data_IF_164736305335
#
_entry.id   IF_164736305335
#
_cell.length_a   1.000
_cell.length_b   1.000
_cell.length_c   1.000
_cell.angle_alpha   90.00
_cell.angle_beta   90.00
_cell.angle_gamma   90.00
#
_symmetry.space_group_name_H-M   'P 1'
#
loop_
_entity.id
_entity.type
_entity.pdbx_description
1 polymer ?
#
# COMPACT_ATOMS: atom_id res chain seq x y z
N UNK A 1 -1.06 13.07 -32.73
CA UNK A 1 -1.64 11.63 -31.98
C UNK A 1 -0.32 10.76 -32.47
N UNK A 2 0.41 10.16 -30.89
CA UNK A 2 1.00 8.80 -31.70
C UNK A 2 0.61 8.06 -32.58
N UNK A 3 0.45 7.63 -33.37
CA UNK A 3 0.35 6.43 -34.43
C UNK A 3 0.11 5.17 -33.17
N UNK A 4 -0.25 4.25 -32.54
CA UNK A 4 -0.57 3.14 -31.66
C UNK A 4 0.34 2.39 -32.50
N UNK A 5 0.50 2.04 -34.02
CA UNK A 5 0.95 0.89 -34.00
C UNK A 5 2.47 1.04 -34.07
N UNK A 6 2.87 2.47 -34.64
CA UNK A 6 4.23 2.34 -34.15
C UNK A 6 4.46 2.55 -32.77
N UNK A 7 3.73 3.28 -31.93
CA UNK A 7 4.24 2.97 -30.36
C UNK A 7 4.66 1.05 -30.14
N UNK A 8 3.36 0.51 -30.47
CA UNK A 8 3.52 -0.61 -30.30
C UNK A 8 4.65 -1.92 -30.92
N UNK A 9 5.14 -1.32 -32.38
CA UNK A 9 6.27 -1.82 -32.75
C UNK A 9 7.66 -1.39 -32.25
N UNK A 10 7.80 0.02 -31.78
CA UNK A 10 9.18 0.73 -30.68
C UNK A 10 9.37 0.15 -29.47
N UNK A 11 8.06 -0.51 -28.76
CA UNK A 11 8.03 -0.97 -27.34
C UNK A 11 8.16 -2.70 -27.52
N UNK A 12 8.10 -3.31 -28.53
CA UNK A 12 8.51 -4.26 -28.86
C UNK A 12 9.68 -4.58 -29.16
N UNK A 13 10.00 -3.85 -30.24
CA UNK A 13 12.08 -3.63 -30.39
C UNK A 13 12.90 -3.46 -28.84
N UNK A 14 12.25 -2.37 -28.21
CA UNK A 14 12.82 -1.75 -27.44
C UNK A 14 12.71 -2.96 -25.90
N UNK A 15 11.71 -3.07 -25.39
CA UNK A 15 11.94 -4.70 -24.70
C UNK A 15 12.60 -5.85 -25.00
N UNK A 16 12.53 -6.13 -26.10
CA UNK A 16 13.68 -7.48 -26.66
C UNK A 16 15.13 -6.61 -26.36
N UNK A 17 15.29 -5.94 -27.51
CA UNK A 17 17.06 -5.45 -27.21
C UNK A 17 16.93 -5.10 -25.48
N UNK A 18 16.18 -4.69 -24.19
CA UNK A 18 17.36 -4.93 -23.00
C UNK A 18 16.85 -6.31 -22.49
N UNK A 19 15.76 -7.32 -23.12
CA UNK A 19 16.38 -8.80 -22.41
C UNK A 19 17.95 -9.18 -23.32
N UNK A 20 18.56 -8.71 -24.42
CA UNK A 20 19.04 -8.99 -25.37
C UNK A 20 18.97 -10.00 -26.40
N UNK A 21 18.03 -10.23 -26.07
CA UNK A 21 17.37 -11.46 -27.15
C UNK A 21 17.44 -11.05 -28.76
N UNK A 22 17.61 -12.40 -29.73
CA UNK A 22 17.86 -11.97 -30.82
C UNK A 22 16.06 -12.21 -31.41
N UNK A 23 15.87 -11.92 -32.76
CA UNK A 23 14.38 -12.31 -33.19
C UNK A 23 13.90 -13.85 -32.87
N UNK A 24 15.17 -14.35 -33.11
CA UNK A 24 14.94 -15.87 -32.99
C UNK A 24 14.99 -16.52 -31.56
N UNK A 25 15.13 -16.28 -30.82
CA UNK A 25 15.19 -16.66 -29.54
C UNK A 25 13.82 -16.27 -28.93
N UNK A 26 13.31 -14.78 -29.08
CA UNK A 26 12.48 -13.94 -29.31
C UNK A 26 11.17 -14.99 -29.62
N UNK A 27 11.33 -15.58 -30.61
CA UNK A 27 10.35 -16.49 -31.67
C UNK A 27 10.26 -17.48 -30.68
N UNK A 28 10.94 -18.24 -30.94
CA UNK A 28 10.51 -19.55 -29.97
C UNK A 28 10.24 -19.20 -28.37
N UNK A 29 10.21 -18.53 -27.73
CA UNK A 29 10.08 -18.26 -26.23
C UNK A 29 8.28 -18.24 -26.55
N UNK A 30 7.56 -17.47 -27.56
CA UNK A 30 6.59 -17.28 -27.88
C UNK A 30 6.15 -18.33 -28.49
N UNK A 31 6.70 -19.71 -29.65
CA UNK A 31 6.23 -20.21 -30.13
C UNK A 31 5.75 -19.71 -31.64
N UNK A 32 6.56 -18.80 -32.12
CA UNK A 32 5.96 -18.47 -33.16
C UNK A 32 7.44 -18.47 -34.29
N UNK A 33 7.39 -18.11 -35.41
CA UNK A 33 8.83 -17.82 -36.38
C UNK A 33 9.27 -16.64 -36.42
N UNK A 34 10.36 -16.56 -36.87
CA UNK A 34 11.37 -15.14 -36.81
C UNK A 34 10.57 -14.45 -37.45
N UNK A 35 10.41 -14.62 -38.77
CA UNK A 35 9.67 -14.20 -39.43
C UNK A 35 8.43 -13.03 -38.99
N UNK A 36 8.00 -13.89 -38.58
CA UNK A 36 6.73 -13.33 -37.46
C UNK A 36 6.96 -12.20 -36.44
N UNK A 37 8.41 -12.35 -35.78
CA UNK A 37 8.42 -11.24 -35.43
C UNK A 37 9.47 -10.39 -35.94
N UNK A 38 10.13 -10.68 -37.02
CA UNK A 38 10.68 -9.35 -37.90
C UNK A 38 9.33 -8.44 -38.61
N UNK A 39 8.50 -8.99 -39.04
CA UNK A 39 7.13 -8.59 -39.63
C UNK A 39 6.37 -7.72 -38.45
N UNK A 40 6.61 -7.71 -37.19
CA UNK A 40 6.24 -7.13 -36.01
C UNK A 40 6.73 -5.85 -35.94
N UNK A 41 8.26 -6.33 -36.15
CA UNK A 41 9.10 -4.90 -35.89
C UNK A 41 9.54 -3.83 -37.04
N UNK A 42 9.46 -4.71 -38.40
CA UNK A 42 9.53 -3.84 -39.07
C UNK A 42 7.71 -2.90 -38.91
N UNK A 43 6.83 -2.96 -38.75
CA UNK A 43 5.39 -2.85 -38.78
C UNK A 43 4.39 -3.36 -40.02
N UNK A 44 4.79 -4.61 -40.80
CA UNK A 44 3.99 -4.78 -41.62
C UNK A 44 3.19 -5.41 -41.36
N UNK A 45 2.86 -5.72 -40.19
CA UNK A 45 1.82 -6.71 -39.12
C UNK A 45 1.64 -6.40 -37.99
N UNK A 46 0.67 -5.89 -37.41
CA UNK A 46 0.65 -5.68 -35.98
C UNK A 46 0.39 -7.64 -35.15
N UNK A 47 1.07 -7.51 -34.07
CA UNK A 47 0.84 -8.68 -33.45
C UNK A 47 -0.53 -8.70 -32.70
N UNK A 48 -1.48 -9.38 -32.63
CA UNK A 48 -2.85 -9.90 -31.85
C UNK A 48 -2.59 -9.37 -30.49
N UNK A 49 -3.76 -9.20 -30.24
CA UNK A 49 -3.84 -8.56 -28.65
C UNK A 49 -3.49 -9.92 -28.10
N UNK A 50 -3.99 -11.10 -28.19
CA UNK A 50 -3.36 -12.57 -27.54
C UNK A 50 -1.86 -12.66 -27.44
N UNK A 51 -1.40 -12.09 -28.25
CA UNK A 51 0.24 -12.30 -28.59
C UNK A 51 1.11 -10.90 -27.95
N UNK A 52 0.13 -9.99 -27.42
CA UNK A 52 0.62 -8.75 -26.89
C UNK A 52 0.35 -9.37 -25.28
N UNK A 53 -0.58 -9.87 -24.73
CA UNK A 53 -0.42 -10.11 -23.67
C UNK A 53 0.35 -11.37 -22.79
N UNK A 54 0.28 -12.33 -24.78
CA UNK A 54 1.83 -13.67 -23.99
C UNK A 54 3.30 -12.76 -23.89
N UNK A 55 3.48 -11.54 -24.52
CA UNK A 55 4.46 -10.74 -24.65
C UNK A 55 4.56 -10.19 -23.49
N UNK A 56 3.54 -9.59 -23.06
CA UNK A 56 3.51 -9.18 -21.55
C UNK A 56 3.71 -10.02 -20.76
N UNK A 57 3.07 -10.85 -20.71
CA UNK A 57 3.56 -12.14 -19.40
C UNK A 57 5.10 -12.73 -19.41
N UNK A 58 5.61 -12.81 -20.84
CA UNK A 58 7.64 -13.09 -20.75
C UNK A 58 7.91 -11.89 -20.40
N UNK A 59 7.85 -10.81 -21.02
CA UNK A 59 8.56 -9.57 -20.24
C UNK A 59 7.90 -9.15 -18.94
N UNK A 60 6.97 -9.64 -18.48
CA UNK A 60 6.95 -9.35 -16.96
C UNK A 60 6.23 -7.88 -17.04
N UNK A 61 6.05 -7.30 -18.04
CA UNK A 61 5.01 -6.15 -18.08
C UNK A 61 3.54 -6.11 -18.03
N UNK A 62 2.94 -4.91 -17.71
CA UNK A 62 1.66 -4.62 -17.95
C UNK A 62 1.36 -4.75 -19.60
N UNK A 63 0.21 -5.13 -19.91
CA UNK A 63 -0.13 -4.97 -21.37
C UNK A 63 0.03 -3.19 -21.86
N UNK A 64 -0.61 -2.55 -21.19
CA UNK A 64 -0.24 -1.21 -21.44
C UNK A 64 0.99 -0.68 -21.63
N UNK A 65 1.80 -0.86 -21.47
CA UNK A 65 2.99 -0.89 -21.84
C UNK A 65 3.11 -0.81 -23.38
N UNK A 66 2.52 -1.60 -24.19
CA UNK A 66 2.76 -1.50 -25.57
C UNK A 66 2.12 -0.52 -26.08
N UNK A 67 1.23 0.38 -25.37
CA UNK A 67 0.10 1.31 -25.98
C UNK A 67 0.89 2.93 -25.61
N UNK A 68 2.03 3.08 -25.09
CA UNK A 68 2.25 3.91 -23.87
C UNK A 68 3.74 4.26 -24.40
N UNK A 69 4.16 5.27 -24.44
CA UNK A 69 5.59 5.53 -24.86
C UNK A 69 6.50 4.98 -23.60
N UNK A 70 7.16 3.84 -24.72
CA UNK A 70 8.00 2.52 -23.45
C UNK A 70 9.09 3.79 -22.77
N UNK A 71 9.81 4.10 -21.48
CA UNK A 71 10.83 4.49 -20.58
C UNK A 71 11.34 3.34 -19.95
N UNK A 72 12.05 2.87 -20.15
CA UNK A 72 12.85 2.16 -19.46
C UNK A 72 12.93 2.33 -17.86
N UNK A 73 13.65 3.42 -17.49
CA UNK A 73 13.92 4.06 -16.27
C UNK A 73 12.83 4.49 -15.49
N UNK A 74 12.01 4.72 -16.28
CA UNK A 74 10.54 5.01 -15.37
C UNK A 74 9.78 3.69 -15.59
N UNK A 75 9.96 3.15 -16.13
CA UNK A 75 9.01 1.45 -15.73
C UNK A 75 10.05 1.01 -14.35
N UNK A 76 11.21 0.86 -14.39
CA UNK A 76 12.04 0.34 -13.26
C UNK A 76 11.68 1.18 -12.26
N UNK A 77 11.69 2.24 -12.46
CA UNK A 77 11.52 3.00 -11.07
C UNK A 77 10.13 2.88 -10.46
N UNK A 78 8.87 2.69 -11.51
CA UNK A 78 7.97 2.32 -11.12
C UNK A 78 7.73 0.94 -10.55
N UNK A 79 8.09 0.22 -11.00
CA UNK A 79 8.37 -1.41 -10.57
C UNK A 79 8.82 -1.40 -9.21
N UNK A 80 10.11 -0.93 -8.84
CA UNK A 80 10.83 -0.57 -7.79
C UNK A 80 10.03 -0.15 -6.53
N UNK A 81 9.70 1.21 -6.81
CA UNK A 81 8.59 2.28 -6.39
C UNK A 81 7.34 0.68 -5.62
N UNK A 82 6.48 -0.17 -6.44
CA UNK A 82 5.46 -0.67 -5.93
C UNK A 82 6.07 -1.71 -5.17
N UNK A 83 6.99 -2.53 -5.40
CA UNK A 83 7.75 -3.83 -4.34
C UNK A 83 7.66 -2.89 -3.07
N UNK A 84 8.66 -1.42 -3.27
CA UNK A 84 8.65 -0.94 -1.90
C UNK A 84 7.69 -0.57 -0.97
N UNK A 85 6.69 -0.44 -1.67
CA UNK A 85 5.46 -0.11 -0.94
C UNK A 85 4.67 -1.09 -0.11
N UNK A 86 4.81 -2.21 -0.91
CA UNK A 86 4.18 -3.56 -0.45
C UNK A 86 4.73 -4.51 0.44
N UNK A 87 6.56 -3.93 0.46
CA UNK A 87 7.03 -4.61 1.18
C UNK A 87 6.95 -3.38 2.74
N UNK A 88 6.78 -2.30 2.65
CA UNK A 88 6.58 -1.17 3.81
C UNK A 88 5.29 -1.74 4.49
N UNK A 89 4.20 -2.31 4.04
CA UNK A 89 2.86 -2.67 4.05
C UNK A 89 3.24 -3.78 5.08
N UNK A 90 3.53 -4.75 4.36
CA UNK A 90 3.99 -6.11 5.01
C UNK A 90 4.96 -5.71 6.48
N UNK A 91 5.25 -4.91 6.79
CA UNK A 91 6.31 -4.86 7.68
C UNK A 91 5.65 -3.66 8.77
N UNK A 92 4.40 -3.24 7.84
CA UNK A 92 3.44 -2.53 9.22
C UNK A 92 2.49 -3.08 9.56
N UNK A 93 1.80 -3.97 8.90
CA UNK A 93 0.98 -5.05 9.24
C UNK A 93 1.70 -6.35 10.24
N UNK A 94 2.79 -6.81 9.98
CA UNK A 94 3.66 -7.64 10.83
C UNK A 94 3.93 -6.86 12.22
N UNK A 95 3.77 -5.56 12.32
CA UNK A 95 3.88 -4.63 13.77
C UNK A 95 2.76 -4.40 14.46
N UNK A 96 1.30 -4.84 13.58
CA UNK A 96 0.14 -4.65 14.10
C UNK A 96 -0.51 -6.03 14.85
N UNK A 97 0.41 -7.08 13.83
CA UNK A 97 0.28 -8.42 14.65
C UNK A 97 0.79 -8.90 15.96
N UNK A 98 2.41 -8.30 16.07
CA UNK A 98 3.11 -8.66 17.27
C UNK A 98 2.68 -7.79 18.20
N UNK A 99 1.73 -6.34 17.39
CA UNK A 99 1.95 -5.70 19.01
C UNK A 99 0.23 -6.40 19.94
N UNK A 100 -0.76 -6.91 18.85
CA UNK A 100 -1.69 -7.58 19.02
C UNK A 100 -1.47 -9.29 19.82
N UNK A 101 -0.31 -9.67 19.69
CA UNK A 101 0.18 -10.85 19.82
C UNK A 101 0.45 -11.16 21.65
N UNK A 102 1.04 -9.74 21.61
CA UNK A 102 1.95 -9.27 23.34
C UNK A 102 0.74 -9.30 23.76
N UNK A 103 -0.78 -8.80 23.39
CA UNK A 103 -1.34 -8.40 24.44
C UNK A 103 -2.92 -9.44 24.56
N UNK A 104 -2.13 -10.48 23.74
CA UNK A 104 -3.29 -11.89 23.78
C UNK A 104 -2.65 -12.37 24.86
N UNK A 105 -0.98 -11.95 24.72
CA UNK A 105 0.08 -13.10 25.99
C UNK A 105 -0.39 -12.42 27.33
N UNK A 106 -0.35 -11.10 27.55
CA UNK A 106 -0.56 -10.26 28.47
C UNK A 106 -1.85 -10.70 29.52
N UNK A 107 -3.22 -10.82 28.68
CA UNK A 107 -4.08 -11.45 29.03
C UNK A 107 -4.36 -12.59 29.65
N UNK A 108 -3.34 -13.69 28.46
CA UNK A 108 -3.42 -15.14 29.20
C UNK A 108 -2.62 -15.29 30.24
N UNK A 109 -1.70 -14.31 30.66
CA UNK A 109 -0.76 -14.24 31.96
C UNK A 109 -1.71 -13.49 32.59
N UNK A 110 -2.55 -12.92 32.90
CA UNK A 110 -3.29 -11.91 33.77
C UNK A 110 -4.44 -12.80 34.23
N UNK A 111 -5.07 -13.65 33.28
CA UNK A 111 -6.32 -14.07 33.42
C UNK A 111 -5.92 -15.65 33.95
N UNK A 112 -4.42 -16.07 34.04
CA UNK A 112 -4.40 -17.40 34.34
C UNK A 112 -3.42 -17.35 36.09
N UNK A 113 -2.46 -16.21 35.84
CA UNK A 113 -1.76 -15.81 37.37
C UNK A 113 -2.37 -14.74 38.32
N UNK A 114 -3.04 -13.99 37.75
CA UNK A 114 -3.88 -12.64 37.95
C UNK A 114 -4.87 -12.92 39.24
N UNK A 115 -4.61 -11.94 40.10
CA UNK A 115 -5.98 -11.96 41.42
C UNK A 115 -6.77 -11.21 40.98
N UNK A 116 -7.19 -11.11 39.72
CA UNK A 116 -8.58 -10.19 39.73
C UNK A 116 -8.82 -10.43 38.13
N UNK A 117 -9.69 -11.54 38.34
CA UNK A 117 -10.64 -12.15 36.72
C UNK A 117 -11.77 -10.44 36.10
N UNK A 118 -11.86 -10.02 36.52
CA UNK A 118 -12.87 -9.04 36.50
C UNK A 118 -12.85 -8.30 35.39
N UNK A 119 -11.81 -7.80 35.24
CA UNK A 119 -11.66 -6.41 33.99
C UNK A 119 -9.89 -7.04 33.09
N UNK A 120 -9.67 -8.24 32.82
CA UNK A 120 -8.75 -8.54 31.99
C UNK A 120 -8.34 -8.52 30.52
N UNK A 121 -9.98 -8.06 30.11
CA UNK A 121 -10.43 -8.11 28.69
C UNK A 121 -10.19 -6.26 28.47
N UNK A 122 -9.72 -5.18 29.63
CA UNK A 122 -9.88 -4.22 28.94
C UNK A 122 -8.21 -3.81 28.63
N UNK A 123 -7.03 -4.89 28.65
CA UNK A 123 -5.93 -4.91 27.42
C UNK A 123 -6.18 -4.53 26.59
N UNK A 124 -7.25 -5.50 25.79
CA UNK A 124 -8.09 -5.23 24.13
C UNK A 124 -8.67 -3.78 23.74
N UNK A 125 -8.98 -2.91 25.05
CA UNK A 125 -9.43 -1.87 24.76
C UNK A 125 -8.44 -0.75 24.71
N UNK A 126 -7.54 -1.10 25.73
CA UNK A 126 -6.40 -0.14 25.59
C UNK A 126 -4.77 -0.51 24.11
N UNK A 127 -5.11 -1.55 23.54
CA UNK A 127 -4.62 -2.01 22.78
C UNK A 127 -5.35 -1.53 21.55
N UNK A 128 -6.53 -0.86 21.33
CA UNK A 128 -7.25 0.09 19.71
C UNK A 128 -6.46 1.35 20.22
N UNK A 129 -6.54 2.27 21.07
CA UNK A 129 -5.86 3.45 20.45
C UNK A 129 -3.90 3.42 20.43
N UNK A 130 -3.63 2.20 20.46
CA UNK A 130 -2.04 1.98 20.59
C UNK A 130 -1.61 1.78 18.92
N UNK A 131 -2.35 1.22 18.82
CA UNK A 131 -2.61 0.67 17.27
C UNK A 131 -2.98 1.58 16.24
N UNK A 132 -3.80 2.30 16.35
CA UNK A 132 -3.77 4.02 15.50
C UNK A 132 -2.43 4.37 16.19
N UNK A 133 -1.72 4.76 16.66
CA UNK A 133 -0.91 5.17 16.94
C UNK A 133 0.42 4.85 16.09
N UNK A 134 0.53 3.43 15.86
CA UNK A 134 1.22 2.89 15.04
C UNK A 134 0.78 3.24 13.26
N UNK A 135 -0.34 3.24 13.24
CA UNK A 135 -1.31 4.00 11.66
C UNK A 135 -0.40 5.20 11.84
N UNK A 136 -0.45 6.56 12.99
CA UNK A 136 -0.44 7.99 12.26
C UNK A 136 1.24 7.79 12.11
N UNK A 137 2.20 6.89 12.95
CA UNK A 137 3.67 6.94 12.83
C UNK A 137 4.00 5.97 11.22
N UNK A 138 3.26 5.02 10.73
CA UNK A 138 3.39 4.92 9.51
C UNK A 138 3.00 5.75 8.57
N UNK A 139 1.45 6.76 8.89
CA UNK A 139 1.43 7.43 8.12
C UNK A 139 2.27 9.09 7.54
N UNK A 140 2.81 8.85 8.88
CA UNK A 140 3.71 10.58 8.38
C UNK A 140 5.10 9.76 7.61
N UNK A 141 5.43 8.82 7.88
CA UNK A 141 6.47 8.68 6.39
C UNK A 141 6.05 8.62 4.91
N UNK A 142 4.67 7.55 4.96
CA UNK A 142 4.23 7.27 3.96
C UNK A 142 2.73 7.48 2.97
N UNK A 143 1.85 8.03 4.35
CA UNK A 143 0.68 8.46 3.93
C UNK A 143 0.52 9.64 3.57
N UNK A 144 -0.57 10.17 3.47
CA UNK A 144 -1.46 11.60 3.33
C UNK A 144 -2.22 12.20 4.30
N UNK A 145 -2.52 13.50 3.75
CA UNK A 145 -2.78 14.57 5.38
C UNK A 145 -4.34 13.76 5.91
N UNK A 146 -5.36 13.52 4.79
CA UNK A 146 -6.48 12.84 5.35
C UNK A 146 -6.40 11.76 6.17
N UNK A 147 -5.36 10.96 5.74
CA UNK A 147 -5.22 9.49 6.89
C UNK A 147 -5.18 9.63 8.26
N UNK A 148 -3.99 11.08 8.02
CA UNK A 148 -3.65 11.63 9.21
C UNK A 148 -4.82 12.20 10.52
N UNK A 149 -5.44 12.91 9.59
CA UNK A 149 -6.54 13.51 10.22
C UNK A 149 -7.91 12.50 10.82
N UNK A 150 -7.60 11.58 10.04
CA UNK A 150 -8.55 10.02 10.49
C UNK A 150 -8.10 9.49 11.63
N UNK A 151 -6.60 8.86 11.32
CA UNK A 151 -6.48 8.92 12.51
C UNK A 151 -6.04 9.29 14.03
N UNK A 152 -5.66 10.64 14.11
CA UNK A 152 -5.37 10.75 14.80
C UNK A 152 -7.20 11.53 15.40
N UNK A 153 -8.38 11.56 15.20
CA UNK A 153 -9.80 11.38 15.63
C UNK A 153 -9.97 10.21 16.31
N UNK A 154 -9.41 9.05 15.53
CA UNK A 154 -9.90 7.84 16.26
C UNK A 154 -8.67 7.37 17.46
N UNK A 155 -7.54 7.95 17.34
CA UNK A 155 -7.15 7.90 18.65
C UNK A 155 -7.92 8.41 19.74
N UNK A 156 -8.69 9.83 19.59
CA UNK A 156 -9.04 10.67 20.64
C UNK A 156 -9.80 9.86 21.36
N UNK A 157 -10.93 9.46 19.64
CA UNK A 157 -12.22 8.82 20.78
C UNK A 157 -12.12 7.53 21.02
N UNK A 158 -10.99 6.85 20.68
CA UNK A 158 -10.86 5.53 21.04
C UNK A 158 -10.05 5.86 22.66
N UNK A 159 -9.32 6.85 22.74
CA UNK A 159 -8.67 7.10 24.22
C UNK A 159 -10.07 7.38 25.01
N UNK A 160 -10.54 8.17 24.87
CA UNK A 160 -12.01 8.71 25.66
C UNK A 160 -12.36 7.34 26.21
N UNK A 161 -12.74 6.30 25.16
CA UNK A 161 -13.51 5.34 25.37
C UNK A 161 -12.92 4.56 26.01
N UNK A 162 -11.80 3.92 26.04
CA UNK A 162 -10.18 3.37 27.11
C UNK A 162 -10.37 4.14 28.70
N UNK A 163 -10.54 5.34 28.60
CA UNK A 163 -10.39 5.72 30.22
C UNK A 163 -11.97 5.53 30.65
N UNK A 164 -13.30 6.28 29.81
CA UNK A 164 -14.39 5.97 30.33
C UNK A 164 -14.84 4.24 30.95
N UNK A 165 -14.24 3.11 30.05
CA UNK A 165 -14.62 1.83 30.93
C UNK A 165 -13.26 1.43 31.91
N UNK A 166 -12.14 1.93 31.92
CA UNK A 166 -11.19 1.90 32.89
C UNK A 166 -12.33 2.31 34.26
N UNK A 167 -13.20 3.38 33.91
CA UNK A 167 -13.53 4.36 35.50
C UNK A 167 -15.24 4.19 35.28
N UNK A 168 -15.65 2.61 35.10
CA UNK A 168 -17.17 2.83 34.54
C UNK A 168 -17.94 3.40 35.79
N UNK A 169 -17.37 2.61 37.28
CA UNK A 169 -18.01 2.64 38.32
C UNK A 169 -18.09 4.44 38.91
N UNK A 170 -17.44 5.26 38.08
CA UNK A 170 -17.35 6.59 38.64
C UNK A 170 -18.47 7.61 37.80
N UNK A 171 -19.23 7.06 36.91
CA UNK A 171 -19.95 6.96 35.67
C UNK A 171 -19.27 8.84 35.22
N UNK A 172 -18.43 8.65 34.40
CA UNK A 172 -17.87 9.80 34.14
C UNK A 172 -17.44 10.47 32.82
N UNK A 173 -19.88 9.69 32.37
CA UNK A 173 -19.63 10.21 30.86
C UNK A 173 -19.34 11.87 30.32
N UNK A 174 -19.55 12.74 31.43
CA UNK A 174 -18.59 14.00 30.61
C UNK A 174 -17.75 14.08 30.00
N UNK A 175 -16.61 12.92 30.50
CA UNK A 175 -15.06 13.01 30.03
C UNK A 175 -15.46 13.28 28.23
N UNK A 176 -16.76 13.04 27.72
CA UNK A 176 -16.95 12.83 26.07
C UNK A 176 -16.76 13.87 25.51
N UNK A 177 -17.51 15.09 26.20
CA UNK A 177 -17.64 16.92 25.95
C UNK A 177 -16.37 17.14 25.98
N UNK A 178 -15.36 17.15 26.80
CA UNK A 178 -13.58 17.07 26.17
C UNK A 178 -13.18 16.88 24.98
N UNK A 179 -13.76 15.53 24.11
CA UNK A 179 -13.38 15.67 22.89
C UNK A 179 -14.01 16.27 21.90
N UNK A 180 -14.83 16.71 21.98
CA UNK A 180 -15.12 17.75 21.13
C UNK A 180 -14.24 19.01 20.42
N UNK A 181 -13.78 19.82 21.75
CA UNK A 181 -12.66 21.04 21.50
C UNK A 181 -11.25 20.24 20.72
N UNK A 182 -11.13 18.74 21.25
CA UNK A 182 -9.80 18.37 20.94
C UNK A 182 -10.40 17.57 19.26
N UNK A 183 -11.50 17.16 19.17
CA UNK A 183 -11.92 16.95 17.54
C UNK A 183 -11.64 18.13 16.81
N UNK A 184 -11.81 19.25 17.14
CA UNK A 184 -12.10 20.56 16.59
C UNK A 184 -10.71 21.11 16.22
N UNK A 185 -9.73 20.92 17.28
CA UNK A 185 -8.38 21.15 16.97
C UNK A 185 -7.91 19.87 15.82
N UNK A 186 -7.88 19.01 15.53
CA UNK A 186 -7.46 17.83 15.13
C UNK A 186 -7.90 18.25 13.62
N UNK A 187 -8.65 19.12 13.27
CA UNK A 187 -9.53 19.18 11.91
C UNK A 187 -8.88 20.36 11.44
N UNK A 188 -8.56 21.60 12.30
CA UNK A 188 -8.01 22.62 12.07
C UNK A 188 -6.65 22.67 11.90
N UNK A 189 -6.03 21.90 12.81
CA UNK A 189 -4.41 22.29 12.96
C UNK A 189 -3.67 21.87 11.70
N UNK A 190 -4.10 21.04 10.80
CA UNK A 190 -3.59 20.70 9.45
C UNK A 190 -3.71 21.52 8.39
N UNK A 191 -4.54 22.60 8.40
CA UNK A 191 -4.48 23.85 7.97
C UNK A 191 -3.92 24.79 8.11
N UNK A 192 -3.27 24.90 9.46
CA UNK A 192 -2.45 26.00 9.71
C UNK A 192 -1.57 26.02 9.89
N UNK A 193 -0.65 24.79 9.33
CA UNK A 193 0.52 24.54 8.86
C UNK A 193 1.02 25.12 7.96
N UNK A 194 0.94 26.58 7.43
CA UNK A 194 1.19 26.94 6.27
C UNK A 194 2.64 26.00 5.94
N UNK A 195 3.18 25.69 5.10
CA UNK A 195 4.41 25.26 3.88
C UNK A 195 4.97 26.51 4.07
N UNK A 196 6.12 25.71 4.86
CA UNK A 196 7.66 26.98 4.81
C UNK A 196 8.11 26.84 3.63
N UNK A 197 8.05 27.45 2.35
CA UNK A 197 8.56 27.36 1.77
C UNK A 197 10.25 27.49 1.49
#
# INVERSE_FOLDING_TARGET
MANVKETVRENLVKLRKERKWTQMELAEKIGYSDKAISRWETGEVNPDIEVLDRLADLYEVDISVFFKEYNAKEYKVQASRQNQLGRKIAVWLLMIVALWYIGIMMYIYNSTFGMSESRSWLIFIWLIPITFVVCVVFNSKWGNKVLGIIFWSLICWTLLTAIYLQYLAYNIYLLFISGVPIQIAIFILPYMRKKKD
#
